data_IF_325683480591
#
_entry.id   IF_325683480591
#
_cell.length_a   1.000
_cell.length_b   1.000
_cell.length_c   1.000
_cell.angle_alpha   90.00
_cell.angle_beta   90.00
_cell.angle_gamma   90.00
#
_symmetry.space_group_name_H-M   'P 1'
#
loop_
_entity.id
_entity.type
_entity.pdbx_description
1 polymer ?
#
# COMPACT_ATOMS: atom_id res chain seq x y z
N UNK A 1 -7.87 12.75 -17.28
CA UNK A 1 -8.16 12.19 -16.23
C UNK A 1 -7.94 10.48 -15.94
N UNK A 2 -8.19 10.10 -17.05
CA UNK A 2 -8.14 8.29 -17.19
C UNK A 2 -6.23 8.23 -17.12
N UNK A 3 -5.62 8.83 -17.40
CA UNK A 3 -3.53 8.51 -17.67
C UNK A 3 -3.55 8.62 -16.23
N UNK A 4 -3.87 8.88 -15.25
CA UNK A 4 -3.72 9.25 -13.83
C UNK A 4 -4.49 7.69 -13.03
N UNK A 5 -5.51 7.15 -13.03
CA UNK A 5 -5.82 5.83 -12.37
C UNK A 5 -5.32 4.74 -12.97
N UNK A 6 -4.57 4.94 -14.20
CA UNK A 6 -3.52 3.60 -14.92
C UNK A 6 -2.38 3.32 -14.24
N UNK A 7 -2.10 4.65 -13.56
CA UNK A 7 -0.37 4.67 -12.91
C UNK A 7 -0.63 4.00 -11.88
N UNK A 8 -1.60 4.15 -11.19
CA UNK A 8 -1.82 3.43 -9.45
C UNK A 8 -1.26 2.39 -8.86
N UNK A 9 -1.05 0.97 -10.03
CA UNK A 9 -0.95 0.15 -9.71
C UNK A 9 -2.32 -0.93 -9.21
N UNK A 10 -2.12 -1.93 -9.30
CA UNK A 10 -3.00 -3.15 -8.98
C UNK A 10 -2.65 -3.16 -7.23
N UNK A 11 -3.77 -3.78 -6.57
CA UNK A 11 -4.26 -3.57 -5.39
C UNK A 11 -4.11 -4.74 -5.15
N UNK A 12 -4.41 -6.12 -6.00
CA UNK A 12 -4.47 -7.37 -5.60
C UNK A 12 -2.90 -8.16 -5.47
N UNK A 13 -1.81 -7.74 -5.93
CA UNK A 13 -0.61 -8.41 -5.76
C UNK A 13 -0.47 -7.97 -3.95
N UNK A 14 -0.82 -8.43 -3.24
CA UNK A 14 -0.59 -8.06 -1.46
C UNK A 14 0.65 -8.51 -0.87
N UNK A 15 1.52 -7.66 -0.94
CA UNK A 15 2.99 -8.11 -0.27
C UNK A 15 3.08 -8.91 0.74
N UNK A 16 2.33 -8.53 1.76
CA UNK A 16 1.70 -9.11 3.48
C UNK A 16 1.61 -10.86 2.76
N UNK A 17 0.66 -10.97 1.83
CA UNK A 17 -0.15 -12.14 1.67
C UNK A 17 1.23 -13.25 0.68
N UNK A 18 1.78 -12.54 -0.10
CA UNK A 18 2.88 -13.15 -1.21
C UNK A 18 4.11 -13.38 0.67
N UNK A 19 4.22 -13.08 1.44
CA UNK A 19 5.09 -12.82 1.95
C UNK A 19 5.03 -14.01 3.32
N UNK A 20 4.18 -14.31 2.94
CA UNK A 20 3.08 -15.38 4.12
C UNK A 20 2.90 -14.70 5.48
N UNK A 21 2.81 -13.57 5.52
CA UNK A 21 2.29 -12.79 6.75
C UNK A 21 1.04 -11.77 6.86
N UNK A 22 -0.16 -12.74 6.17
CA UNK A 22 -1.32 -11.84 5.75
C UNK A 22 -1.61 -10.69 6.96
N UNK A 23 -1.66 -9.72 6.35
CA UNK A 23 -2.52 -9.13 7.14
C UNK A 23 -3.75 -9.39 8.27
N UNK A 24 -3.85 -9.09 9.35
CA UNK A 24 -4.73 -9.05 10.72
C UNK A 24 -5.27 -7.98 10.80
N UNK A 25 -6.81 -8.22 11.98
CA UNK A 25 -7.12 -6.82 12.61
C UNK A 25 -7.36 -5.99 11.55
N UNK A 26 -6.98 -4.37 12.12
CA UNK A 26 -7.08 -3.26 12.08
C UNK A 26 -6.84 -3.39 10.30
N UNK A 27 -5.52 -3.32 10.13
CA UNK A 27 -4.48 -3.70 8.72
C UNK A 27 -5.57 -4.08 8.04
N UNK A 28 -6.04 -5.47 8.11
CA UNK A 28 -6.47 -6.17 7.14
C UNK A 28 -8.29 -5.30 6.66
N UNK A 29 -8.30 -4.60 7.64
CA UNK A 29 -9.71 -4.08 7.57
C UNK A 29 -9.33 -2.61 6.88
N UNK A 30 -8.53 -2.21 7.00
CA UNK A 30 -7.89 -0.92 6.29
C UNK A 30 -7.67 -1.75 4.60
N UNK A 31 -7.01 -2.26 4.08
CA UNK A 31 -6.63 -2.99 3.05
C UNK A 31 -7.69 -3.10 1.94
N UNK A 32 -8.95 -4.26 3.36
CA UNK A 32 -9.85 -4.31 2.68
C UNK A 32 -10.73 -2.96 1.71
N UNK A 33 -10.98 -1.65 2.81
CA UNK A 33 -11.43 -0.75 2.62
C UNK A 33 -10.86 -0.04 1.38
N UNK A 34 -9.38 -0.22 1.24
CA UNK A 34 -8.18 0.51 0.27
C UNK A 34 -9.23 -0.13 -1.28
N UNK A 35 -9.71 -1.66 -0.84
CA UNK A 35 -9.87 -2.15 -2.36
C UNK A 35 -11.18 -1.49 -2.58
N UNK A 36 -11.89 -1.40 -1.67
CA UNK A 36 -12.95 -1.17 -2.09
C UNK A 36 -13.61 0.43 -2.56
N UNK A 37 -12.78 1.44 -1.97
CA UNK A 37 -12.76 2.54 -1.82
C UNK A 37 -11.92 3.53 -2.56
N UNK A 38 -10.51 3.24 -2.66
CA UNK A 38 -10.00 3.61 -3.68
C UNK A 38 -9.60 3.60 -4.77
N UNK A 39 -10.79 3.76 -4.88
CA UNK A 39 -10.96 4.21 -7.01
C UNK A 39 -10.39 5.87 -7.22
N UNK A 40 -10.51 6.27 -6.58
CA UNK A 40 -10.06 7.86 -6.55
C UNK A 40 -8.34 8.32 -6.09
N UNK A 41 -7.73 9.18 -6.46
CA UNK A 41 -6.18 9.70 -6.25
C UNK A 41 -6.01 10.01 -4.77
N UNK A 42 -7.24 10.45 -4.07
CA UNK A 42 -7.09 11.31 -2.90
C UNK A 42 -7.40 10.28 -1.90
N UNK A 43 -8.43 9.55 -2.20
CA UNK A 43 -9.11 8.37 -1.60
C UNK A 43 -8.01 7.10 -1.10
N UNK A 44 -7.60 6.72 -2.22
CA UNK A 44 -6.65 5.39 -2.13
C UNK A 44 -5.05 6.13 -1.99
N UNK A 45 -4.98 7.55 -1.77
CA UNK A 45 -3.36 8.07 -1.16
C UNK A 45 -4.03 7.99 0.99
N UNK A 46 -4.86 8.42 0.96
CA UNK A 46 -5.62 8.52 2.42
C UNK A 46 -5.25 6.74 3.08
N UNK A 47 -5.99 6.14 2.22
CA UNK A 47 -6.09 4.36 3.10
C UNK A 47 -4.46 4.12 2.70
N UNK A 48 -3.69 4.58 1.86
CA UNK A 48 -2.48 3.35 1.87
C UNK A 48 -1.90 4.20 3.10
N UNK A 49 -1.81 5.59 3.56
CA UNK A 49 -1.43 6.51 4.22
C UNK A 49 -1.92 6.19 5.54
N UNK A 50 -2.92 5.79 5.78
CA UNK A 50 -3.44 4.62 7.28
C UNK A 50 -2.92 3.61 7.13
N UNK A 51 -2.77 2.78 5.91
CA UNK A 51 -2.33 1.27 5.81
C UNK A 51 -0.87 1.31 6.40
N UNK A 52 0.00 2.18 5.58
CA UNK A 52 1.23 2.43 6.46
C UNK A 52 1.61 2.76 7.90
N UNK A 53 0.66 3.51 8.81
CA UNK A 53 1.22 3.29 9.61
C UNK A 53 0.39 1.97 11.10
N UNK A 54 -0.64 1.13 10.06
CA UNK A 54 -1.09 -0.02 10.96
C UNK A 54 0.01 -1.45 10.59
N UNK A 55 1.18 -0.96 9.61
CA UNK A 55 1.84 -2.12 8.70
C UNK A 55 3.28 -2.36 9.20
N UNK A 56 3.67 -3.04 9.01
CA UNK A 56 5.23 -3.52 8.93
C UNK A 56 5.72 -4.43 7.67
N UNK A 57 7.17 -3.96 7.45
CA UNK A 57 7.16 -4.47 6.31
C UNK A 57 7.80 -6.20 6.29
N UNK A 58 6.95 -7.30 5.19
CA UNK A 58 6.64 -8.12 5.90
C UNK A 58 8.63 -8.76 5.75
N UNK A 59 9.03 -8.46 4.84
CA UNK A 59 10.75 -8.78 4.72
C UNK A 59 11.63 -8.45 6.11
N UNK A 60 11.57 -7.72 6.27
CA UNK A 60 12.43 -7.03 7.48
C UNK A 60 11.46 -6.05 8.78
N UNK A 61 10.68 -6.76 9.11
CA UNK A 61 9.75 -5.87 9.98
C UNK A 61 10.10 -4.04 10.31
N UNK A 62 10.27 -3.55 9.35
CA UNK A 62 11.02 -2.20 9.66
C UNK A 62 9.75 -1.34 9.08
N UNK A 63 9.49 0.09 9.24
CA UNK A 63 8.20 0.86 8.83
C UNK A 63 7.97 0.57 7.22
N UNK A 64 6.72 0.76 7.09
CA UNK A 64 6.33 1.16 5.80
C UNK A 64 6.32 2.71 6.05
N UNK A 65 6.70 2.95 4.88
CA UNK A 65 5.81 4.50 4.10
C UNK A 65 5.67 5.12 3.12
N UNK A 66 4.28 5.60 2.93
CA UNK A 66 4.17 6.16 1.85
C UNK A 66 4.91 7.14 1.15
N UNK A 67 5.16 6.81 -0.46
CA UNK A 67 5.71 7.87 -1.25
C UNK A 67 5.09 8.38 -2.54
N UNK A 68 5.44 9.32 -3.05
CA UNK A 68 4.85 10.33 -3.94
C UNK A 68 5.40 10.11 -5.36
N UNK A 69 5.11 8.79 -6.09
CA UNK A 69 5.83 8.55 -7.64
C UNK A 69 5.29 8.89 -8.85
N UNK A 70 5.34 9.99 -9.61
CA UNK A 70 4.94 10.22 -10.82
C UNK A 70 3.46 10.20 -10.94
N UNK A 71 3.24 10.73 -9.72
CA UNK A 71 1.23 11.01 -9.78
C UNK A 71 0.50 10.09 -9.22
N UNK A 72 1.71 8.74 -8.52
CA UNK A 72 0.88 7.69 -7.74
C UNK A 72 1.26 7.56 -6.55
N UNK A 73 0.46 7.28 -5.14
CA UNK A 73 0.83 6.96 -4.16
C UNK A 73 1.19 5.85 -3.61
N UNK A 74 2.56 5.46 -3.48
CA UNK A 74 2.90 3.75 -3.12
C UNK A 74 3.74 3.80 -1.76
N UNK A 75 3.55 2.30 -0.93
CA UNK A 75 4.41 1.81 0.08
C UNK A 75 5.82 1.53 -0.58
N UNK A 76 6.33 1.66 0.52
CA UNK A 76 8.03 1.80 0.64
C UNK A 76 8.32 0.84 1.96
N UNK A 77 9.13 0.20 1.96
CA UNK A 77 9.87 -0.27 3.23
C UNK A 77 10.73 1.06 3.62
N UNK A 78 10.75 1.58 4.77
CA UNK A 78 11.34 3.06 4.98
C UNK A 78 13.08 2.11 4.95
N UNK A 79 13.59 0.91 5.62
CA UNK A 79 14.90 0.52 5.63
C UNK A 79 15.25 0.01 4.32
N UNK A 80 14.69 -1.03 3.79
CA UNK A 80 14.88 -1.77 2.09
C UNK A 80 14.28 -1.15 1.34
N UNK A 81 14.36 -0.25 0.11
CA UNK A 81 13.10 -0.09 -0.53
C UNK A 81 12.65 -0.82 -1.43
N UNK A 82 13.33 -1.68 -1.61
CA UNK A 82 13.34 -2.76 -2.47
C UNK A 82 12.25 -4.05 -2.31
N UNK A 83 12.26 -4.43 -0.99
CA UNK A 83 11.53 -4.95 -0.01
C UNK A 83 9.63 -4.66 -0.08
N UNK A 84 9.77 -3.88 -0.32
CA UNK A 84 8.23 -3.33 -0.47
C UNK A 84 7.93 -2.22 -1.19
N UNK A 85 7.32 -2.39 -2.94
CA UNK A 85 7.10 -0.90 -3.81
C UNK A 85 6.08 -1.52 -4.30
N UNK A 86 4.77 -0.93 -3.45
CA UNK A 86 3.17 -1.54 -3.89
C UNK A 86 2.94 -0.02 -3.90
N UNK A 87 1.41 -0.35 -4.51
CA UNK A 87 0.90 -0.75 -5.46
C UNK A 87 2.04 -0.11 -7.09
#
# INVERSE_FOLDING_TARGET
REQAKERMGSLDDDPWAAADKPLQGGAARILRRLREEGDELETRRAWLEELSEHTICPVCDGEIITEMSRGSCRLRCALVGSHVKWP
#
